data_IF_425428313735
#
_entry.id   IF_425428313735
#
_cell.length_a   1.000
_cell.length_b   1.000
_cell.length_c   1.000
_cell.angle_alpha   90.00
_cell.angle_beta   90.00
_cell.angle_gamma   90.00
#
_symmetry.space_group_name_H-M   'P 1'
#
loop_
_entity.id
_entity.type
_entity.pdbx_description
1 polymer ?
#
# COMPACT_ATOMS: atom_id res chain seq x y z
N UNK A 1 2.41 0.98 -12.59
CA UNK A 1 1.77 2.05 -13.35
C UNK A 1 0.10 2.37 -13.34
N UNK A 2 -0.54 2.91 -12.61
CA UNK A 2 -2.11 2.77 -12.23
C UNK A 2 -2.43 4.74 -12.34
N UNK A 3 -3.83 5.08 -13.17
CA UNK A 3 -4.18 5.96 -13.53
C UNK A 3 -5.36 5.95 -12.21
N UNK A 4 -5.47 7.36 -11.62
CA UNK A 4 -5.95 7.48 -10.89
C UNK A 4 -7.15 8.82 -11.48
N UNK A 5 -8.08 9.08 -11.23
CA UNK A 5 -9.21 10.14 -11.55
C UNK A 5 -9.01 11.14 -10.33
N UNK A 6 -8.93 12.49 -10.55
CA UNK A 6 -8.89 13.40 -9.74
C UNK A 6 -10.09 14.62 -9.55
N UNK A 7 -11.04 15.33 -8.31
CA UNK A 7 -10.91 16.31 -8.64
C UNK A 7 -10.57 17.64 -9.07
N UNK A 8 -11.29 18.85 -9.47
CA UNK A 8 -10.49 19.74 -10.18
C UNK A 8 -9.37 20.64 -9.22
N UNK A 9 -9.79 20.61 -8.01
CA UNK A 9 -8.75 20.76 -7.39
C UNK A 9 -8.41 19.30 -6.76
N UNK A 10 -7.10 18.56 -6.42
CA UNK A 10 -7.35 17.44 -5.99
C UNK A 10 -6.32 17.74 -4.84
N UNK A 11 -5.40 19.00 -4.28
CA UNK A 11 -4.21 19.17 -3.26
C UNK A 11 -3.43 18.09 -3.74
N UNK A 12 -3.12 17.20 -4.61
CA UNK A 12 -2.11 16.42 -4.35
C UNK A 12 -1.01 16.92 -5.32
N UNK A 13 0.09 16.77 -4.85
CA UNK A 13 1.08 17.07 -5.85
C UNK A 13 2.38 16.16 -5.73
N UNK A 14 3.41 16.14 -6.39
CA UNK A 14 4.41 15.31 -6.97
C UNK A 14 5.01 15.04 -5.76
N UNK A 15 5.33 13.89 -5.55
CA UNK A 15 6.06 13.23 -3.92
C UNK A 15 5.15 12.77 -3.43
N UNK A 16 3.81 12.97 -2.95
CA UNK A 16 2.84 12.56 -2.01
C UNK A 16 2.36 11.02 -2.30
N UNK A 17 2.31 10.52 -1.14
CA UNK A 17 1.93 9.31 -0.58
C UNK A 17 0.71 8.76 -1.18
N UNK A 18 0.31 8.27 -1.65
CA UNK A 18 -1.04 7.14 -1.77
C UNK A 18 -1.55 6.36 -1.36
N UNK A 19 -2.36 6.37 -0.40
CA UNK A 19 -2.67 4.41 -0.18
C UNK A 19 -3.60 3.69 -1.07
N UNK A 20 -3.84 2.64 -0.96
CA UNK A 20 -4.14 2.41 -1.67
C UNK A 20 -5.55 1.20 -1.17
N UNK A 21 -6.77 0.94 -1.23
CA UNK A 21 -7.80 -0.40 -0.21
C UNK A 21 -7.23 -0.98 -1.80
N UNK A 22 -7.41 -2.39 -1.15
CA UNK A 22 -7.27 -4.13 -1.96
C UNK A 22 -8.49 -4.83 -1.81
N UNK A 23 -9.36 -4.94 -2.74
CA UNK A 23 -10.61 -5.91 -2.41
C UNK A 23 -10.53 -6.83 -2.09
N UNK A 24 -9.26 -8.02 -2.52
CA UNK A 24 -9.04 -9.22 -2.24
C UNK A 24 -7.37 -9.30 -1.90
N UNK A 25 -6.98 -9.12 -0.57
CA UNK A 25 -5.95 -9.17 0.07
C UNK A 25 -5.47 -10.74 -0.23
N UNK A 26 -5.87 -11.64 -0.48
CA UNK A 26 -5.38 -12.92 -0.43
C UNK A 26 -4.27 -13.04 -2.13
N UNK A 27 -4.80 -12.55 -3.13
CA UNK A 27 -4.29 -12.67 -4.30
C UNK A 27 -3.09 -11.18 -4.50
N UNK A 28 -2.69 -10.27 -3.22
CA UNK A 28 -1.99 -9.60 -3.05
C UNK A 28 -0.56 -9.97 -2.56
N UNK A 29 -1.03 -10.50 -1.42
CA UNK A 29 -0.15 -10.92 -0.58
C UNK A 29 0.69 -12.12 -0.91
N UNK A 30 0.22 -13.29 -2.44
CA UNK A 30 1.11 -13.61 -3.22
C UNK A 30 1.97 -13.41 -4.02
N UNK A 31 2.47 -11.68 -4.27
CA UNK A 31 2.96 -11.05 -5.47
C UNK A 31 4.35 -10.55 -3.62
N UNK A 32 4.28 -10.61 -2.84
CA UNK A 32 5.26 -9.92 -2.00
C UNK A 32 5.58 -10.66 -0.68
N UNK A 33 7.05 -10.64 -0.47
CA UNK A 33 7.60 -11.60 -0.15
C UNK A 33 7.87 -11.57 1.49
N UNK A 34 7.47 -9.86 1.93
CA UNK A 34 7.87 -9.27 3.05
C UNK A 34 6.40 -8.06 3.48
N UNK A 35 6.05 -8.07 4.05
CA UNK A 35 4.75 -7.26 4.62
C UNK A 35 5.16 -6.27 5.53
N UNK A 36 5.14 -5.41 5.55
CA UNK A 36 5.29 -4.51 6.54
C UNK A 36 3.94 -4.17 7.52
N UNK A 37 4.63 -3.96 9.29
CA UNK A 37 3.29 -3.97 10.20
C UNK A 37 3.73 -2.39 10.35
N UNK A 38 2.71 -1.48 10.61
CA UNK A 38 3.06 -0.20 10.59
C UNK A 38 2.07 0.26 12.01
N UNK A 39 2.84 1.23 13.34
CA UNK A 39 1.48 1.78 14.06
C UNK A 39 0.56 3.30 13.41
N UNK A 40 0.14 3.56 14.24
CA UNK A 40 -0.97 4.68 14.21
C UNK A 40 -0.38 5.97 13.49
N UNK A 41 0.86 6.55 13.39
CA UNK A 41 1.37 7.40 13.05
C UNK A 41 2.33 6.94 12.01
N UNK A 42 1.91 5.46 11.17
CA UNK A 42 2.48 5.00 10.16
C UNK A 42 4.34 4.75 10.20
N UNK A 43 4.79 4.23 11.65
CA UNK A 43 5.95 3.65 11.85
C UNK A 43 6.29 2.41 11.31
N UNK A 44 7.25 1.76 10.43
CA UNK A 44 7.40 0.42 10.68
C UNK A 44 7.52 0.01 11.91
N UNK A 45 6.88 -1.14 12.51
CA UNK A 45 7.30 -1.74 13.83
C UNK A 45 7.61 -2.86 13.59
N UNK A 46 7.55 -3.57 12.34
CA UNK A 46 7.65 -4.71 12.16
C UNK A 46 7.53 -5.36 10.51
N UNK A 47 7.67 -6.57 10.33
CA UNK A 47 7.24 -7.10 8.83
C UNK A 47 6.81 -8.57 9.26
N UNK A 48 5.89 -9.11 8.52
CA UNK A 48 5.32 -10.63 8.20
C UNK A 48 6.66 -11.21 7.00
N UNK A 49 7.07 -11.92 7.09
CA UNK A 49 7.81 -12.68 5.95
C UNK A 49 6.30 -13.70 5.00
N UNK A 50 6.56 -13.25 3.98
CA UNK A 50 5.63 -14.73 3.57
C UNK A 50 6.25 -15.57 2.66
N UNK A 51 5.68 -17.20 3.05
CA UNK A 51 6.85 -18.25 2.95
C UNK A 51 4.97 -18.65 1.76
N UNK A 52 5.33 -18.58 0.40
CA UNK A 52 4.84 -19.71 -0.15
C UNK A 52 5.61 -20.56 -1.15
N UNK A 53 5.62 -21.41 -1.32
CA UNK A 53 6.27 -22.84 -2.15
C UNK A 53 6.39 -22.23 -3.49
#
# INVERSE_FOLDING_TARGET
HAYIELPEDPGLRIGDLVGFGISHPCTTFDKWRLMYLLDDDYRVTGGIRIYMS
#
